data_IF_414689271966
#
_entry.id   IF_414689271966
#
_cell.length_a   1.000
_cell.length_b   1.000
_cell.length_c   1.000
_cell.angle_alpha   90.00
_cell.angle_beta   90.00
_cell.angle_gamma   90.00
#
_symmetry.space_group_name_H-M   'P 1'
#
loop_
_entity.id
_entity.type
_entity.pdbx_description
1 polymer ?
#
# COMPACT_ATOMS: atom_id res chain seq x y z
N UNK A 1 4.21 -53.21 -5.44
CA UNK A 1 3.17 -53.18 -6.78
C UNK A 1 2.64 -52.08 -7.17
N UNK A 2 3.23 -51.44 -8.67
CA UNK A 2 2.59 -51.30 -9.19
C UNK A 2 2.78 -49.30 -9.06
N UNK A 3 3.25 -48.52 -9.70
CA UNK A 3 3.28 -47.83 -10.52
C UNK A 3 2.33 -46.76 -10.86
N UNK A 4 2.13 -45.71 -11.23
CA UNK A 4 3.43 -45.05 -12.34
C UNK A 4 3.81 -43.80 -12.59
N UNK A 5 4.61 -43.24 -12.94
CA UNK A 5 5.50 -42.19 -13.25
C UNK A 5 4.65 -41.86 -14.43
N UNK A 6 4.49 -39.85 -14.89
CA UNK A 6 4.09 -39.78 -15.84
C UNK A 6 5.08 -38.31 -15.87
N UNK A 7 5.79 -38.69 -16.64
CA UNK A 7 7.05 -37.21 -17.22
C UNK A 7 6.15 -36.87 -18.32
N UNK A 8 5.98 -35.45 -18.30
CA UNK A 8 5.76 -34.42 -19.43
C UNK A 8 7.04 -33.81 -19.64
N UNK A 9 7.30 -33.95 -21.01
CA UNK A 9 9.12 -33.35 -21.24
C UNK A 9 8.69 -31.74 -21.58
N UNK A 10 10.25 -31.20 -21.71
CA UNK A 10 10.42 -29.81 -21.44
C UNK A 10 9.97 -29.35 -23.16
N UNK A 11 9.75 -28.11 -23.30
CA UNK A 11 10.35 -26.99 -24.04
C UNK A 11 9.02 -26.14 -23.66
N UNK A 12 9.88 -24.73 -23.92
CA UNK A 12 9.44 -23.65 -23.91
C UNK A 12 10.21 -21.95 -23.46
N UNK A 13 11.74 -21.55 -23.93
CA UNK A 13 12.22 -20.44 -22.71
C UNK A 13 11.11 -19.33 -23.05
N UNK A 14 10.79 -18.89 -22.21
CA UNK A 14 10.67 -17.45 -22.16
C UNK A 14 11.09 -16.22 -20.72
N UNK A 15 12.68 -15.89 -21.48
CA UNK A 15 13.39 -15.25 -20.13
C UNK A 15 12.05 -13.73 -20.03
N UNK A 16 12.64 -13.21 -18.93
CA UNK A 16 12.07 -11.66 -18.61
C UNK A 16 11.02 -11.40 -18.93
N UNK A 17 9.49 -11.26 -18.05
CA UNK A 17 8.84 -10.44 -18.66
C UNK A 17 7.52 -10.55 -17.49
N UNK A 18 8.21 -10.51 -16.29
CA UNK A 18 7.50 -10.24 -15.03
C UNK A 18 7.35 -8.69 -15.55
N UNK A 19 6.26 -8.43 -15.80
CA UNK A 19 6.31 -6.72 -15.68
C UNK A 19 5.05 -7.46 -14.35
N UNK A 20 6.09 -6.40 -13.32
CA UNK A 20 5.91 -5.98 -11.58
C UNK A 20 4.62 -5.01 -12.24
N UNK A 21 3.45 -5.71 -12.46
CA UNK A 21 1.94 -4.70 -12.38
C UNK A 21 1.71 -5.25 -11.09
N UNK A 22 1.88 -4.32 -9.93
CA UNK A 22 1.33 -4.35 -8.75
C UNK A 22 -0.16 -4.59 -8.76
N UNK A 23 -0.33 -5.93 -8.57
CA UNK A 23 -1.56 -6.99 -8.66
C UNK A 23 -2.67 -5.65 -7.78
N UNK A 24 -3.69 -5.03 -7.86
CA UNK A 24 -4.59 -4.04 -7.05
C UNK A 24 -4.82 -5.09 -5.45
N UNK A 25 -3.89 -4.76 -4.93
CA UNK A 25 -4.21 -5.48 -3.60
C UNK A 25 -5.24 -4.99 -2.98
N UNK A 26 -5.95 -5.98 -2.49
CA UNK A 26 -7.30 -6.00 -2.02
C UNK A 26 -7.46 -4.93 -0.77
N UNK A 27 -8.25 -4.65 -0.99
CA UNK A 27 -8.95 -3.53 0.34
C UNK A 27 -9.08 -4.50 1.47
N UNK A 28 -8.40 -4.56 2.47
CA UNK A 28 -8.67 -4.96 3.47
C UNK A 28 -8.13 -4.44 4.89
N UNK A 29 -9.52 -3.37 4.74
CA UNK A 29 -9.71 -2.58 6.20
C UNK A 29 -9.76 -3.53 7.14
N UNK A 30 -8.93 -4.85 7.57
CA UNK A 30 -9.18 -5.48 8.42
C UNK A 30 -7.85 -6.59 8.29
N UNK A 31 -7.60 -6.91 7.39
CA UNK A 31 -6.13 -7.81 7.34
C UNK A 31 -4.93 -7.12 8.57
N UNK A 32 -4.55 -8.31 8.96
CA UNK A 32 -3.26 -8.01 9.74
C UNK A 32 -2.02 -8.34 8.62
N UNK A 33 -0.87 -7.35 9.56
CA UNK A 33 0.48 -8.04 8.50
C UNK A 33 0.73 -9.05 9.28
N UNK A 34 1.28 -9.90 7.42
CA UNK A 34 1.09 -11.21 7.52
C UNK A 34 2.95 -10.93 8.27
N UNK A 35 3.09 -12.04 8.69
CA UNK A 35 4.51 -12.97 9.07
C UNK A 35 5.34 -13.63 8.42
N UNK A 36 5.33 -13.77 6.52
CA UNK A 36 5.40 -14.58 5.96
C UNK A 36 6.43 -13.05 5.12
N UNK A 37 6.63 -12.13 5.38
CA UNK A 37 7.23 -11.02 4.81
C UNK A 37 6.44 -10.34 3.54
N UNK A 38 4.97 -11.00 3.70
CA UNK A 38 4.61 -10.08 2.62
C UNK A 38 4.21 -8.85 2.97
N UNK A 39 3.70 -8.15 1.61
CA UNK A 39 3.49 -6.66 2.05
C UNK A 39 1.64 -6.67 2.16
N UNK A 40 1.23 -6.18 3.39
CA UNK A 40 0.34 -5.60 3.64
C UNK A 40 0.28 -3.97 3.34
N UNK A 41 -1.06 -3.73 2.09
CA UNK A 41 -1.34 -2.26 1.30
C UNK A 41 -2.38 -2.04 2.00
N UNK A 42 -2.35 -1.06 2.24
CA UNK A 42 -3.84 -0.35 2.17
C UNK A 42 -3.85 1.20 1.52
N UNK A 43 -4.92 0.75 0.33
CA UNK A 43 -5.03 2.10 0.03
C UNK A 43 -6.01 2.93 0.68
N UNK A 44 -6.44 4.16 0.52
CA UNK A 44 -7.26 5.09 1.04
C UNK A 44 -7.58 6.36 0.10
N UNK A 45 -8.83 5.94 -0.82
CA UNK A 45 -9.15 6.99 -1.36
C UNK A 45 -10.28 8.54 -1.03
N UNK A 46 -10.15 8.64 0.12
CA UNK A 46 -10.99 10.06 0.55
C UNK A 46 -11.42 10.75 -0.73
N UNK A 47 -12.81 10.65 -1.36
CA UNK A 47 -13.01 12.01 -2.15
C UNK A 47 -13.63 13.48 -1.61
N UNK A 48 -12.74 14.00 -1.43
CA UNK A 48 -12.89 15.37 -0.37
C UNK A 48 -13.66 16.39 -1.32
N UNK A 49 -14.26 16.03 -2.80
CA UNK A 49 -15.01 16.72 -3.54
C UNK A 49 -14.09 17.36 -4.90
N UNK A 50 -14.98 18.10 -5.85
CA UNK A 50 -14.96 17.92 -7.25
C UNK A 50 -13.52 18.42 -7.06
N UNK A 51 -12.53 17.86 -7.77
CA UNK A 51 -11.39 18.05 -8.16
C UNK A 51 -10.18 17.46 -7.43
N UNK A 52 -10.80 17.49 -6.12
CA UNK A 52 -10.00 16.92 -4.86
C UNK A 52 -9.85 15.22 -4.75
N UNK A 53 -9.03 14.84 -5.45
CA UNK A 53 -8.59 12.99 -5.03
C UNK A 53 -7.40 13.30 -4.18
N UNK A 54 -7.63 12.54 -3.09
CA UNK A 54 -6.55 12.31 -2.04
C UNK A 54 -6.38 10.77 -2.10
N UNK A 55 -5.13 10.07 -2.69
CA UNK A 55 -4.89 8.79 -2.71
C UNK A 55 -3.79 8.99 -1.25
N UNK A 56 -3.84 7.97 -0.53
CA UNK A 56 -3.22 7.71 0.48
C UNK A 56 -2.90 5.87 0.36
N UNK A 57 -1.48 6.03 -0.15
CA UNK A 57 -1.16 4.11 0.03
C UNK A 57 -0.01 4.00 1.34
N UNK A 58 -0.48 2.79 2.18
CA UNK A 58 0.20 2.65 3.61
C UNK A 58 0.80 1.08 3.39
N UNK A 59 2.01 0.69 3.10
CA UNK A 59 2.61 -0.52 2.80
C UNK A 59 3.18 -1.22 4.29
N UNK A 60 2.51 -2.25 4.94
CA UNK A 60 3.43 -2.73 6.12
C UNK A 60 3.66 -4.25 6.07
N UNK A 61 5.31 -4.76 6.42
CA UNK A 61 5.63 -5.29 6.27
C UNK A 61 6.35 -6.22 7.38
N UNK A 62 6.10 -7.61 8.03
CA UNK A 62 6.98 -8.24 9.48
C UNK A 62 8.07 -8.86 9.23
N UNK A 63 8.93 -8.30 9.55
CA UNK A 63 10.64 -9.24 9.52
C UNK A 63 11.20 -9.19 10.88
N UNK A 64 11.70 -9.67 11.21
CA UNK A 64 12.99 -9.92 12.59
C UNK A 64 12.35 -9.22 13.91
N UNK A 65 11.17 -9.40 13.80
CA UNK A 65 10.17 -9.20 15.05
C UNK A 65 9.68 -6.89 15.38
N UNK A 66 9.84 -7.23 13.94
CA UNK A 66 9.32 -5.39 13.64
C UNK A 66 8.25 -5.42 12.76
N UNK A 67 7.43 -4.30 12.86
CA UNK A 67 6.55 -4.33 11.49
C UNK A 67 7.11 -2.84 10.90
N UNK A 68 7.94 -2.97 9.56
CA UNK A 68 8.48 -1.75 8.89
C UNK A 68 7.23 -1.38 8.10
N UNK A 69 6.98 0.04 8.02
CA UNK A 69 5.66 0.41 7.29
C UNK A 69 6.52 2.04 6.28
N UNK A 70 5.57 1.72 5.45
CA UNK A 70 6.14 3.14 4.73
C UNK A 70 4.34 3.79 4.18
N UNK A 71 4.43 5.06 4.23
CA UNK A 71 3.24 5.49 3.71
C UNK A 71 3.55 7.20 3.15
N UNK A 72 2.51 6.71 1.75
CA UNK A 72 2.25 7.98 0.85
C UNK A 72 1.60 8.58 0.62
N UNK A 73 1.42 9.62 0.70
CA UNK A 73 -0.16 10.78 0.56
C UNK A 73 0.09 11.38 -0.64
N UNK A 74 -0.77 11.45 -1.56
CA UNK A 74 -0.90 12.22 -2.74
C UNK A 74 -2.13 12.92 -3.39
N UNK A 75 -2.30 13.88 -3.58
CA UNK A 75 -3.78 14.65 -4.11
C UNK A 75 -3.95 16.06 -4.30
N UNK A 76 -5.39 16.55 -4.52
CA UNK A 76 -5.54 17.85 -4.92
C UNK A 76 -5.78 18.31 -5.84
N UNK A 77 -5.50 19.62 -6.35
CA UNK A 77 -6.18 20.05 -7.64
C UNK A 77 -4.75 20.81 -7.95
N UNK A 78 -3.91 19.85 -9.03
CA UNK A 78 -2.28 20.73 -9.06
C UNK A 78 -2.55 21.19 -10.33
N UNK A 79 -3.72 21.55 -10.89
CA UNK A 79 -3.63 22.44 -12.22
C UNK A 79 -4.83 23.57 -11.93
N UNK A 80 -4.22 24.87 -11.77
CA UNK A 80 -5.14 26.32 -11.84
C UNK A 80 -5.67 26.44 -13.03
N UNK A 81 -6.08 25.13 -13.62
CA UNK A 81 -7.92 26.06 -14.84
C UNK A 81 -8.11 26.93 -14.47
N UNK A 82 -7.77 27.99 -14.64
CA UNK A 82 -8.86 29.24 -14.47
C UNK A 82 -9.81 29.22 -15.50
N UNK A 83 -11.24 28.63 -15.08
CA UNK A 83 -12.45 28.29 -15.94
C UNK A 83 -12.67 29.50 -16.35
N UNK A 84 -12.06 30.10 -17.33
CA UNK A 84 -12.24 31.64 -18.17
C UNK A 84 -13.26 32.38 -18.02
N UNK A 85 -13.31 32.60 -16.85
CA UNK A 85 -14.34 34.17 -16.02
C UNK A 85 -13.43 34.52 -15.08
N UNK A 86 -12.77 34.63 -14.99
CA UNK A 86 -11.88 35.37 -13.37
C UNK A 86 -11.73 35.09 -12.40
N UNK A 87 -12.33 34.02 -12.24
CA UNK A 87 -13.09 33.27 -10.92
C UNK A 87 -11.30 32.68 -10.71
N UNK A 88 -10.89 33.08 -9.23
CA UNK A 88 -9.83 32.50 -8.90
C UNK A 88 -10.50 31.33 -7.66
N UNK A 89 -10.55 30.36 -7.99
CA UNK A 89 -10.64 28.79 -7.24
C UNK A 89 -9.45 28.64 -6.07
N UNK A 90 -9.88 29.25 -4.94
CA UNK A 90 -8.74 28.67 -3.79
C UNK A 90 -8.74 27.31 -4.26
N UNK A 91 -7.44 27.15 -4.96
CA UNK A 91 -6.83 25.71 -4.66
C UNK A 91 -6.35 25.10 -3.66
N UNK A 92 -7.42 24.17 -2.73
CA UNK A 92 -6.59 23.55 -1.74
C UNK A 92 -5.32 22.47 -2.88
N UNK A 93 -4.37 23.00 -2.29
CA UNK A 93 -3.29 22.39 -2.58
C UNK A 93 -2.95 20.93 -1.02
N UNK A 94 -2.89 20.09 -1.45
CA UNK A 94 -3.08 18.84 -0.94
C UNK A 94 -1.09 18.30 -1.08
N UNK A 95 -0.41 18.58 -0.05
CA UNK A 95 1.10 18.23 -0.18
C UNK A 95 1.60 16.88 -0.52
N UNK A 96 2.23 16.37 -1.15
CA UNK A 96 2.88 14.88 -1.47
C UNK A 96 3.47 15.04 0.25
N UNK A 97 3.11 14.11 0.76
CA UNK A 97 4.02 13.00 1.97
C UNK A 97 4.57 11.98 1.95
N UNK A 98 5.33 11.70 2.32
CA UNK A 98 5.94 10.41 2.53
C UNK A 98 6.63 10.27 3.94
N UNK A 99 6.51 9.68 4.31
CA UNK A 99 6.96 8.86 5.53
C UNK A 99 7.07 7.33 5.92
N UNK A 100 8.31 7.05 6.65
CA UNK A 100 8.26 5.52 6.29
C UNK A 100 9.14 5.31 8.30
N UNK A 101 9.39 3.97 8.61
CA UNK A 101 9.78 3.57 9.73
C UNK A 101 9.74 2.08 9.52
N UNK A 102 9.85 1.97 11.48
CA UNK A 102 9.89 0.48 11.95
C UNK A 102 9.18 0.81 13.47
N UNK A 103 8.53 -0.32 13.53
CA UNK A 103 7.94 -0.27 15.15
C UNK A 103 8.24 -1.85 15.57
N UNK A 104 9.01 -2.06 17.02
CA UNK A 104 9.32 -3.34 17.41
C UNK A 104 7.30 -3.85 17.50
N UNK A 105 6.86 -5.16 17.45
CA UNK A 105 5.75 -5.96 17.75
C UNK A 105 5.65 -7.43 17.69
N UNK A 106 5.21 -7.80 18.32
CA UNK A 106 4.91 -9.56 18.49
C UNK A 106 3.70 -10.18 17.55
N UNK A 107 3.67 -11.25 16.89
CA UNK A 107 2.64 -11.65 16.42
C UNK A 107 0.94 -11.33 17.49
N UNK A 108 0.13 -11.09 16.44
CA UNK A 108 -1.01 -10.87 17.98
C UNK A 108 -1.27 -9.26 18.06
N UNK A 109 -0.03 -8.68 18.55
CA UNK A 109 -0.08 -7.59 18.83
C UNK A 109 -0.59 -6.35 17.64
N UNK A 110 -1.16 -5.18 18.41
CA UNK A 110 -1.41 -4.26 17.52
C UNK A 110 -0.70 -2.99 18.08
N UNK A 111 0.02 -2.53 16.82
CA UNK A 111 1.17 -1.79 17.38
C UNK A 111 0.72 -0.37 16.61
N UNK A 112 1.70 0.64 17.51
CA UNK A 112 0.97 1.89 16.99
C UNK A 112 1.85 2.86 16.01
N UNK A 113 1.79 2.82 14.92
CA UNK A 113 2.68 3.98 13.81
C UNK A 113 2.25 5.51 13.92
N UNK A 114 3.24 6.16 14.70
CA UNK A 114 3.24 7.51 14.96
C UNK A 114 4.24 7.99 14.29
N UNK A 115 3.97 8.84 13.21
CA UNK A 115 4.92 9.86 12.35
C UNK A 115 4.37 11.34 12.59
N UNK A 116 5.13 12.14 12.11
CA UNK A 116 4.81 14.02 12.09
C UNK A 116 3.17 13.96 11.46
N UNK A 117 2.81 13.18 10.64
CA UNK A 117 1.69 13.82 9.81
C UNK A 117 0.54 12.17 9.53
N UNK A 118 1.29 11.38 10.09
CA UNK A 118 0.20 9.94 9.87
C UNK A 118 0.16 9.17 11.93
N UNK A 119 -0.90 8.78 12.06
CA UNK A 119 -1.67 8.33 13.11
C UNK A 119 -2.25 7.32 12.78
N UNK A 120 -1.77 5.87 13.21
CA UNK A 120 -2.09 4.32 12.70
C UNK A 120 -2.04 3.83 13.40
N UNK A 121 -2.74 2.55 13.55
CA UNK A 121 -2.55 1.00 13.91
C UNK A 121 -2.73 0.20 12.83
N UNK A 122 -2.04 -0.59 13.37
CA UNK A 122 -1.63 -1.84 12.64
C UNK A 122 -1.79 -3.15 13.46
N UNK A 123 -2.83 -4.32 13.19
CA UNK A 123 -2.24 -5.64 13.82
C UNK A 123 -1.46 -6.89 13.23
N UNK A 124 -0.67 -7.33 13.58
CA UNK A 124 0.18 -8.25 13.45
C UNK A 124 -0.20 -9.77 13.12
N UNK A 125 -0.56 -10.22 12.50
CA UNK A 125 -1.12 -11.66 12.37
C UNK A 125 -0.41 -12.60 13.72
N UNK A 126 -2.01 -13.42 14.52
CA UNK A 126 -1.52 -14.62 15.35
C UNK A 126 -0.48 -15.68 14.61
N UNK A 127 0.20 -16.61 15.08
CA UNK A 127 0.96 -17.58 14.83
C UNK A 127 0.09 -18.77 14.14
#
# INVERSE_FOLDING_TARGET
MKHAVAAAAMAGALIAGVAWLPAPQAHAEGSCVPLDGSPMVVTRNPNTGIGKKLDIVRTYTYSDGMVNWTIHQDGGIKDNTGLGFGATINQIYIPELDSNGSVPGNPGDVVNIDSWHFHTHVRICDQ
#
